data_IF_334822313157
#
_entry.id   IF_334822313157
#
_cell.length_a   1.000
_cell.length_b   1.000
_cell.length_c   1.000
_cell.angle_alpha   90.00
_cell.angle_beta   90.00
_cell.angle_gamma   90.00
#
_symmetry.space_group_name_H-M   'P 1'
#
loop_
_entity.id
_entity.type
_entity.pdbx_description
1 polymer ?
#
# COMPACT_ATOMS: atom_id res chain seq x y z
N UNK A 1 -11.13 -8.80 -5.94
CA UNK A 1 -12.64 -9.15 -5.87
C UNK A 1 -12.88 -7.81 -5.88
N UNK A 2 -14.86 -7.64 -6.31
CA UNK A 2 -15.55 -6.40 -6.15
C UNK A 2 -16.12 -5.87 -5.04
N UNK A 3 -16.66 -6.80 -3.94
CA UNK A 3 -17.07 -6.76 -2.62
C UNK A 3 -15.69 -6.78 -1.94
N UNK A 4 -14.77 -5.89 -1.55
CA UNK A 4 -14.31 -5.79 -0.66
C UNK A 4 -13.98 -4.41 0.20
N UNK A 5 -13.75 -4.47 2.05
CA UNK A 5 -14.09 -3.41 2.78
C UNK A 5 -12.90 -2.80 2.70
N UNK A 6 -11.70 -3.49 2.41
CA UNK A 6 -9.89 -2.66 2.65
C UNK A 6 -10.02 -2.69 0.47
N UNK A 7 -8.57 -2.31 0.90
CA UNK A 7 -7.88 -2.19 -0.79
C UNK A 7 -7.18 -3.68 -1.07
N UNK A 8 -6.66 -3.53 0.17
CA UNK A 8 -6.06 -5.61 -0.40
C UNK A 8 -5.99 -5.94 1.11
N UNK A 9 -5.37 -7.85 0.89
CA UNK A 9 -5.17 -8.06 2.23
C UNK A 9 -4.28 -9.50 1.93
N UNK A 10 -3.05 -9.32 2.95
CA UNK A 10 -1.43 -9.93 2.92
C UNK A 10 -1.58 -11.49 3.09
N UNK A 11 -2.66 -11.80 2.75
CA UNK A 11 -3.20 -13.70 3.22
C UNK A 11 -1.72 -14.57 2.51
N UNK A 12 -0.99 -15.06 3.56
CA UNK A 12 0.29 -16.01 2.87
C UNK A 12 0.04 -16.66 2.05
N UNK A 13 0.40 -16.01 0.69
CA UNK A 13 0.87 -16.72 -0.63
C UNK A 13 -0.63 -17.04 -1.07
N UNK A 14 -1.75 -15.85 -0.86
CA UNK A 14 -3.05 -16.11 -1.13
C UNK A 14 -3.20 -14.35 -1.36
N UNK A 15 -2.63 -13.40 -1.74
CA UNK A 15 -3.18 -12.06 -1.41
C UNK A 15 -4.79 -11.60 -1.96
N UNK A 16 -5.50 -11.38 -1.66
CA UNK A 16 -7.14 -10.85 -1.90
C UNK A 16 -6.93 -9.08 -2.51
N UNK A 17 -6.87 -9.08 -3.45
CA UNK A 17 -7.26 -7.70 -3.74
C UNK A 17 -8.37 -7.22 -4.21
N UNK A 18 -8.93 -5.90 -3.76
CA UNK A 18 -10.07 -5.03 -4.39
C UNK A 18 -9.65 -5.06 -5.40
N UNK A 19 -11.14 -5.18 -7.07
CA UNK A 19 -10.79 -5.21 -7.57
C UNK A 19 -10.18 -3.97 -8.98
N UNK A 20 -10.53 -2.54 -8.16
CA UNK A 20 -10.01 -1.46 -8.11
C UNK A 20 -8.37 -1.60 -8.29
N UNK A 21 -8.00 -2.30 -7.27
CA UNK A 21 -6.51 -2.31 -6.94
C UNK A 21 -5.62 -3.17 -7.78
N UNK A 22 -6.26 -3.76 -8.79
CA UNK A 22 -5.41 -4.71 -9.78
C UNK A 22 -6.44 -4.68 -10.97
N UNK A 23 -7.30 -4.59 -11.46
CA UNK A 23 -7.35 -4.28 -13.03
C UNK A 23 -7.41 -2.49 -13.34
N UNK A 24 -6.45 -2.79 -14.05
CA UNK A 24 -5.79 -1.38 -15.17
C UNK A 24 -6.23 -1.54 -16.52
N UNK A 25 -6.98 -0.76 -17.18
CA UNK A 25 -6.12 -0.73 -18.58
C UNK A 25 -6.37 1.10 -19.64
N UNK A 26 -5.45 1.18 -20.34
CA UNK A 26 -5.20 2.46 -20.74
C UNK A 26 -6.74 3.35 -21.06
N UNK A 27 -7.83 2.92 -21.24
CA UNK A 27 -8.68 3.55 -21.55
C UNK A 27 -9.60 3.93 -20.31
N UNK A 28 -9.57 2.74 -18.89
CA UNK A 28 -10.09 3.35 -18.10
C UNK A 28 -9.73 3.74 -16.53
N UNK A 29 -8.11 3.56 -16.59
CA UNK A 29 -7.47 3.74 -15.70
C UNK A 29 -6.25 5.11 -15.75
N UNK A 30 -6.88 6.04 -14.79
CA UNK A 30 -5.61 7.10 -14.87
C UNK A 30 -4.17 6.71 -14.27
N UNK A 31 -3.32 7.50 -14.59
CA UNK A 31 -1.97 7.48 -14.03
C UNK A 31 -1.58 7.31 -12.45
N UNK A 32 -2.81 8.12 -11.89
CA UNK A 32 -2.36 7.92 -10.52
C UNK A 32 -3.62 6.19 -10.18
N UNK A 33 -4.28 5.92 -10.86
CA UNK A 33 -4.70 4.44 -10.98
C UNK A 33 -3.80 3.38 -10.70
N UNK A 34 -2.96 3.64 -12.01
CA UNK A 34 -1.50 3.00 -11.90
C UNK A 34 -0.86 3.07 -11.09
N UNK A 35 -0.44 4.19 -10.76
CA UNK A 35 0.66 4.55 -9.19
C UNK A 35 -0.03 3.72 -8.10
N UNK A 36 -1.23 3.70 -7.85
CA UNK A 36 -1.91 2.51 -6.58
C UNK A 36 -2.19 1.37 -6.60
N UNK A 37 -1.86 0.95 -7.90
CA UNK A 37 -2.08 -0.54 -7.58
C UNK A 37 -0.77 -0.94 -7.86
N UNK A 38 0.27 0.24 -8.25
CA UNK A 38 1.89 -0.44 -8.12
C UNK A 38 2.21 -0.18 -6.74
N UNK A 39 2.10 0.32 -5.55
CA UNK A 39 2.01 0.78 -4.60
C UNK A 39 1.48 -0.30 -3.64
N UNK A 40 -0.06 -0.47 -4.17
CA UNK A 40 -0.73 -1.71 -3.03
C UNK A 40 0.10 -3.38 -2.92
N UNK A 41 0.23 -3.52 -4.63
CA UNK A 41 0.85 -4.96 -5.02
C UNK A 41 2.19 -5.11 -4.01
N UNK A 42 2.99 -3.88 -4.46
CA UNK A 42 4.54 -4.23 -3.51
C UNK A 42 3.62 -4.14 -2.05
N UNK A 43 2.52 -3.08 -1.18
CA UNK A 43 2.69 -3.12 -0.11
C UNK A 43 1.79 -4.54 0.35
N UNK A 44 1.00 -5.56 0.12
CA UNK A 44 1.02 -6.87 0.05
C UNK A 44 2.42 -7.43 0.00
N UNK A 45 2.92 -7.89 -0.59
CA UNK A 45 4.04 -8.29 -1.16
C UNK A 45 5.27 -8.23 -0.17
N UNK A 46 5.13 -6.79 0.73
CA UNK A 46 6.21 -6.28 1.42
C UNK A 46 5.98 -7.47 2.91
N UNK A 47 4.56 -7.24 3.35
CA UNK A 47 4.13 -7.82 4.26
C UNK A 47 4.40 -9.67 4.40
N UNK A 48 4.54 -9.97 3.22
CA UNK A 48 4.85 -11.04 3.24
C UNK A 48 6.29 -11.87 4.48
N UNK A 49 7.40 -10.40 4.10
CA UNK A 49 8.66 -10.44 5.95
C UNK A 49 7.67 -9.47 6.44
N UNK A 50 7.61 -8.18 6.50
CA UNK A 50 7.03 -7.33 7.40
C UNK A 50 5.39 -7.22 8.10
N UNK A 51 5.28 -8.69 8.48
CA UNK A 51 3.62 -9.01 8.77
C UNK A 51 3.40 -10.31 8.62
N UNK A 52 3.66 -10.72 7.91
CA UNK A 52 3.75 -12.09 8.14
C UNK A 52 4.45 -13.20 8.41
N UNK A 53 6.03 -13.21 8.66
CA UNK A 53 7.52 -13.50 9.18
C UNK A 53 7.52 -13.53 10.36
N UNK A 54 7.58 -11.77 10.23
CA UNK A 54 7.84 -11.43 11.37
C UNK A 54 6.09 -10.56 11.90
N UNK A 55 5.77 -10.79 12.96
CA UNK A 55 4.11 -10.57 13.18
C UNK A 55 3.76 -10.21 14.31
N UNK A 56 2.40 -9.54 14.85
CA UNK A 56 2.18 -8.70 16.15
C UNK A 56 2.39 -10.01 17.04
N UNK A 57 2.38 -9.65 18.01
CA UNK A 57 2.16 -10.30 19.40
C UNK A 57 0.87 -10.00 19.44
N UNK A 58 -0.16 -8.81 19.79
CA UNK A 58 -1.24 -8.22 20.06
C UNK A 58 -1.39 -6.98 19.35
N UNK A 59 -2.61 -6.93 18.91
CA UNK A 59 -3.11 -5.68 17.99
C UNK A 59 -2.79 -4.36 18.27
N UNK A 60 -2.08 -4.07 19.76
CA UNK A 60 -1.44 -2.78 20.07
C UNK A 60 -0.77 -2.60 18.64
N UNK A 61 -0.03 -3.58 18.45
CA UNK A 61 1.27 -3.72 17.69
C UNK A 61 1.08 -3.53 16.19
N UNK A 62 -0.46 -3.17 16.00
CA UNK A 62 -0.40 -3.23 14.52
C UNK A 62 0.51 -1.93 13.32
N UNK A 63 1.14 -1.24 13.86
CA UNK A 63 1.66 -0.01 13.66
C UNK A 63 3.18 -0.84 13.27
N UNK A 64 3.42 -1.97 13.77
CA UNK A 64 5.07 -2.70 13.87
C UNK A 64 4.58 -2.79 12.46
N UNK A 65 3.95 -3.39 12.02
CA UNK A 65 3.50 -4.21 10.59
C UNK A 65 2.85 -3.28 9.49
N UNK A 66 2.08 -2.56 9.73
CA UNK A 66 1.61 -1.39 9.27
C UNK A 66 2.54 -0.19 8.77
N UNK A 67 2.79 0.32 9.66
CA UNK A 67 3.90 1.68 9.57
C UNK A 67 4.85 1.61 8.95
N UNK A 68 5.83 0.09 9.36
CA UNK A 68 7.02 -0.10 8.45
C UNK A 68 6.78 -0.88 7.30
N UNK A 69 5.51 -1.23 6.73
CA UNK A 69 5.12 -1.86 5.39
C UNK A 69 4.52 -0.74 4.85
N UNK A 70 4.04 0.10 5.39
CA UNK A 70 3.79 1.96 4.61
C UNK A 70 5.13 2.70 3.63
N UNK A 71 6.32 2.70 4.79
CA UNK A 71 7.66 2.84 4.94
C UNK A 71 8.43 2.15 3.26
N UNK A 72 7.92 0.88 3.54
CA UNK A 72 8.64 0.10 2.50
C UNK A 72 7.95 0.30 0.94
N UNK A 73 6.71 0.36 1.34
CA UNK A 73 5.45 0.91 -0.11
C UNK A 73 6.23 2.33 -0.73
N UNK A 74 6.55 3.06 0.25
CA UNK A 74 6.45 4.49 0.00
C UNK A 74 7.98 4.69 -0.82
N UNK A 75 9.19 4.22 0.03
CA UNK A 75 10.29 3.84 -0.32
C UNK A 75 10.68 3.14 -2.38
N UNK A 76 9.90 2.22 -1.79
CA UNK A 76 9.63 1.58 -3.82
C UNK A 76 9.24 2.09 -4.66
N UNK A 77 8.04 2.98 -4.40
CA UNK A 77 7.17 4.10 -5.33
C UNK A 77 7.95 4.95 -5.38
N UNK A 78 9.20 5.66 -4.50
CA UNK A 78 10.00 6.47 -4.89
C UNK A 78 11.37 6.29 -5.79
N UNK A 79 11.45 4.58 -5.65
CA UNK A 79 12.57 4.35 -6.50
C UNK A 79 12.24 4.39 -7.91
N UNK A 80 10.64 3.65 -8.38
CA UNK A 80 9.99 3.00 -9.43
C UNK A 80 9.87 4.61 -10.40
N UNK A 81 9.39 5.64 -9.58
CA UNK A 81 8.92 6.79 -9.83
C UNK A 81 9.43 8.13 -9.65
N UNK A 82 9.14 9.01 -9.05
CA UNK A 82 9.59 10.77 -8.40
C UNK A 82 9.72 10.67 -7.43
N UNK A 83 10.93 10.70 -6.47
CA UNK A 83 10.69 10.69 -5.20
C UNK A 83 10.64 11.62 -4.67
N UNK A 84 10.87 12.96 -5.38
CA UNK A 84 10.43 14.12 -4.49
C UNK A 84 9.13 14.21 -4.49
N UNK A 85 8.26 13.71 -5.98
CA UNK A 85 6.66 13.56 -5.87
C UNK A 85 5.90 12.99 -4.76
N UNK A 86 6.56 11.70 -4.42
CA UNK A 86 5.57 11.17 -4.05
C UNK A 86 6.21 11.72 -2.18
N UNK A 87 7.28 12.13 -2.13
CA UNK A 87 7.84 12.52 -0.57
C UNK A 87 6.51 13.73 -0.21
N UNK A 88 6.06 14.70 -1.43
CA UNK A 88 5.18 15.76 -1.48
C UNK A 88 4.01 14.82 -1.18
N UNK A 89 3.29 13.90 -2.05
CA UNK A 89 2.06 13.66 -1.77
C UNK A 89 1.73 13.22 -0.35
N UNK A 90 2.36 11.80 0.17
CA UNK A 90 2.94 11.81 1.80
C UNK A 90 2.43 12.94 2.59
N UNK A 91 3.58 13.73 2.34
CA UNK A 91 3.35 15.09 3.49
C UNK A 91 1.94 15.46 3.11
N UNK A 92 1.47 15.86 1.72
CA UNK A 92 0.16 16.68 1.82
C UNK A 92 -0.93 15.33 2.78
N UNK A 93 -0.81 14.54 2.51
CA UNK A 93 -1.83 13.54 3.06
C UNK A 93 -1.68 13.21 4.52
N UNK A 94 -0.64 13.55 5.18
CA UNK A 94 -0.20 13.44 6.47
C UNK A 94 -0.73 14.48 7.13
N UNK A 95 0.18 15.85 6.81
CA UNK A 95 -1.12 17.16 7.30
C UNK A 95 -2.32 17.30 6.96
N UNK A 96 -2.95 17.11 5.89
CA UNK A 96 -4.72 17.08 5.78
C UNK A 96 -5.51 15.86 6.65
N UNK A 97 -5.25 15.01 7.07
CA UNK A 97 -5.80 13.96 7.01
C UNK A 97 -5.53 13.26 8.84
N UNK A 98 -3.79 13.12 9.13
CA UNK A 98 -3.87 12.59 10.17
C UNK A 98 -3.04 14.08 11.44
N UNK A 99 -2.83 15.36 10.83
CA UNK A 99 -2.53 16.36 12.13
C UNK A 99 -4.28 16.96 12.58
N UNK A 100 -4.08 17.37 13.28
CA UNK A 100 -5.26 17.59 14.55
C UNK A 100 -6.23 18.54 13.36
#
# INVERSE_FOLDING_TARGET
VSDFNMGAMENKGLNIFNDKYVLADEETATDADFANIEAIIAHEYFHNWTGNRITCRDWFQLCLKEGLTVYRDHEFSADQRSRAVKRIAEVRTLRAHQFP
#
